data_IF_334957616628
#
_entry.id   IF_334957616628
#
_cell.length_a   1.000
_cell.length_b   1.000
_cell.length_c   1.000
_cell.angle_alpha   90.00
_cell.angle_beta   90.00
_cell.angle_gamma   90.00
#
_symmetry.space_group_name_H-M   'P 1'
#
loop_
_entity.id
_entity.type
_entity.pdbx_description
1 polymer ?
#
# COMPACT_ATOMS: atom_id res chain seq x y z
N UNK A 1 14.29 16.21 10.43
CA UNK A 1 13.66 14.50 10.48
C UNK A 1 13.99 14.48 8.86
N UNK A 2 13.95 14.03 8.11
CA UNK A 2 13.81 13.25 6.92
C UNK A 2 12.19 12.81 6.42
N UNK A 3 11.62 13.49 5.60
CA UNK A 3 10.11 13.23 5.33
C UNK A 3 10.02 11.66 4.89
N UNK A 4 11.34 10.66 4.48
CA UNK A 4 10.80 9.28 4.28
C UNK A 4 9.89 8.20 4.60
N UNK A 5 9.12 8.74 6.10
CA UNK A 5 8.06 7.51 6.79
C UNK A 5 7.24 7.96 5.82
N UNK A 6 6.81 9.16 5.87
CA UNK A 6 5.08 9.39 4.87
C UNK A 6 5.76 9.36 3.60
N UNK A 7 6.48 9.16 2.79
CA UNK A 7 6.95 9.18 1.61
C UNK A 7 7.11 7.42 0.97
N UNK A 8 7.32 7.00 2.46
CA UNK A 8 7.59 5.52 2.18
C UNK A 8 5.91 5.14 2.69
N UNK A 9 5.27 5.50 2.97
CA UNK A 9 3.43 5.22 3.18
C UNK A 9 3.06 5.39 2.11
N UNK A 10 3.62 6.90 1.07
CA UNK A 10 2.84 7.16 0.42
C UNK A 10 3.43 6.25 -1.09
N UNK A 11 4.67 5.41 -1.11
CA UNK A 11 5.42 4.57 -1.84
C UNK A 11 4.29 3.43 -1.46
N UNK A 12 4.42 3.01 -0.55
CA UNK A 12 3.74 1.86 -0.20
C UNK A 12 2.23 1.68 -0.97
N UNK A 13 1.61 2.37 -0.51
CA UNK A 13 0.24 2.66 -0.93
C UNK A 13 0.52 2.66 -2.59
N UNK A 14 0.85 3.32 -2.95
CA UNK A 14 0.66 3.55 -4.50
C UNK A 14 1.20 2.30 -5.52
N UNK A 15 2.19 1.31 -4.68
CA UNK A 15 2.36 -0.17 -4.83
C UNK A 15 1.66 -0.46 -4.95
N UNK A 16 0.35 -0.65 -3.57
CA UNK A 16 -0.67 -1.89 -3.80
C UNK A 16 -1.68 -1.99 -4.50
N UNK A 17 -1.82 -0.43 -5.21
CA UNK A 17 -2.57 -0.24 -6.29
C UNK A 17 -1.97 -1.02 -7.37
N UNK A 18 -1.15 -0.59 -7.68
CA UNK A 18 -0.28 -1.48 -8.74
C UNK A 18 -0.12 -2.74 -9.11
N UNK A 19 -0.22 -3.19 -7.76
CA UNK A 19 -0.28 -5.15 -7.61
C UNK A 19 -1.61 -5.35 -7.88
N UNK A 20 -2.69 -4.44 -7.03
CA UNK A 20 -4.06 -5.00 -7.85
C UNK A 20 -4.51 -4.75 -9.13
N UNK A 21 -3.97 -3.79 -9.74
CA UNK A 21 -4.10 -3.65 -10.89
C UNK A 21 -3.19 -4.40 -11.79
N UNK A 22 -2.32 -5.46 -11.80
CA UNK A 22 -1.04 -6.60 -12.27
C UNK A 22 -1.90 -7.59 -11.78
N UNK A 23 -2.74 -7.76 -10.59
CA UNK A 23 -3.25 -9.34 -10.20
C UNK A 23 -4.78 -9.45 -11.16
N UNK A 24 -5.40 -8.38 -11.54
CA UNK A 24 -6.85 -8.24 -12.63
C UNK A 24 -6.26 -8.64 -13.42
N UNK A 25 -5.62 -8.23 -14.37
CA UNK A 25 -4.28 -8.44 -15.66
C UNK A 25 -4.02 -9.93 -15.75
N UNK A 26 -3.34 -10.59 -14.79
CA UNK A 26 -3.41 -11.78 -14.40
C UNK A 26 -4.38 -12.67 -14.72
N UNK A 27 -5.65 -12.37 -13.70
CA UNK A 27 -6.83 -13.15 -13.92
C UNK A 27 -7.20 -13.25 -14.68
N UNK A 28 -7.55 -12.11 -15.62
CA UNK A 28 -8.23 -11.87 -17.13
C UNK A 28 -7.33 -12.81 -18.05
N UNK A 29 -5.88 -12.87 -17.83
CA UNK A 29 -5.28 -13.60 -18.67
C UNK A 29 -5.36 -15.14 -18.37
N UNK A 30 -5.07 -15.61 -17.55
CA UNK A 30 -5.03 -16.70 -16.67
C UNK A 30 -6.44 -17.68 -17.11
N UNK A 31 -7.57 -17.03 -17.31
CA UNK A 31 -8.84 -17.03 -17.27
C UNK A 31 -8.74 -17.36 -19.14
N UNK A 32 -8.41 -16.44 -20.20
CA UNK A 32 -7.83 -17.33 -21.18
C UNK A 32 -7.60 -18.09 -21.82
N UNK A 33 -6.24 -18.23 -20.95
CA UNK A 33 -5.22 -19.20 -21.33
C UNK A 33 -6.18 -20.28 -20.85
N UNK A 34 -7.32 -20.70 -19.65
CA UNK A 34 -8.21 -21.68 -19.40
C UNK A 34 -7.25 -22.37 -18.27
N UNK A 35 -6.32 -21.45 -17.62
CA UNK A 35 -5.43 -22.06 -16.14
C UNK A 35 -6.07 -21.37 -15.29
N UNK A 36 -7.22 -22.48 -14.57
CA UNK A 36 -7.81 -22.25 -13.36
C UNK A 36 -7.08 -22.38 -12.21
N UNK A 37 -5.66 -22.89 -12.40
CA UNK A 37 -5.11 -23.10 -10.80
C UNK A 37 -4.34 -21.67 -10.98
N UNK A 38 -3.58 -21.21 -11.53
CA UNK A 38 -3.22 -19.57 -11.77
C UNK A 38 -4.44 -18.77 -11.31
N UNK A 39 -5.65 -18.52 -11.50
CA UNK A 39 -6.96 -18.13 -11.79
C UNK A 39 -6.73 -17.98 -10.53
N UNK A 40 -6.90 -18.69 -9.58
CA UNK A 40 -7.78 -19.04 -8.42
C UNK A 40 -6.14 -19.00 -7.25
N UNK A 41 -5.25 -18.94 -7.64
CA UNK A 41 -4.06 -18.08 -6.87
C UNK A 41 -3.80 -16.50 -6.62
N UNK A 42 -4.24 -15.99 -7.73
CA UNK A 42 -4.29 -14.33 -8.36
C UNK A 42 -5.50 -13.83 -7.77
N UNK A 43 -6.60 -14.87 -7.51
CA UNK A 43 -7.92 -14.44 -7.15
C UNK A 43 -7.73 -14.48 -5.49
N UNK A 44 -6.49 -14.62 -4.45
CA UNK A 44 -6.30 -15.17 -3.46
C UNK A 44 -5.72 -13.48 -3.22
N UNK A 45 -4.17 -13.65 -3.66
CA UNK A 45 -3.53 -12.36 -3.10
C UNK A 45 -3.98 -10.93 -3.93
N UNK A 46 -4.84 -11.13 -4.89
CA UNK A 46 -6.10 -9.79 -5.29
C UNK A 46 -6.77 -9.12 -3.57
N UNK A 47 -6.95 -10.34 -2.80
CA UNK A 47 -7.75 -10.31 -1.55
C UNK A 47 -6.82 -9.36 -0.40
N UNK A 48 -5.97 -10.17 -0.54
CA UNK A 48 -4.33 -9.98 0.05
C UNK A 48 -4.11 -8.45 -0.07
N UNK A 49 -3.77 -7.95 -1.25
CA UNK A 49 -3.24 -6.29 -1.90
C UNK A 49 -4.55 -5.42 -1.26
N UNK A 50 -6.11 -5.70 -1.70
CA UNK A 50 -7.31 -5.05 -1.22
C UNK A 50 -6.98 -4.57 -0.27
N UNK A 51 -6.81 -5.41 0.71
CA UNK A 51 -6.87 -5.03 2.04
C UNK A 51 -5.73 -4.69 3.14
N UNK A 52 -4.63 -4.70 2.15
CA UNK A 52 -3.66 -3.81 2.68
C UNK A 52 -3.05 -2.63 1.78
N UNK A 53 -3.89 -2.17 1.09
CA UNK A 53 -4.29 -1.03 0.41
C UNK A 53 -5.10 -0.23 1.17
N UNK A 54 -6.01 -0.98 1.55
CA UNK A 54 -7.23 -0.48 2.64
C UNK A 54 -6.78 0.06 4.25
N UNK A 55 -5.81 -1.54 4.99
CA UNK A 55 -5.03 -0.44 6.01
C UNK A 55 -4.23 0.49 5.59
N UNK A 56 -3.42 0.43 4.77
CA UNK A 56 -2.54 1.72 4.86
C UNK A 56 -3.62 2.71 4.29
N UNK A 57 -4.37 2.91 4.02
CA UNK A 57 -5.19 4.23 3.69
C UNK A 57 -5.97 4.87 4.89
N UNK A 58 -6.39 3.74 5.63
CA UNK A 58 -6.66 4.13 7.07
C UNK A 58 -5.46 4.51 8.15
N UNK A 59 -4.39 4.36 7.82
CA UNK A 59 -3.22 4.70 8.92
C UNK A 59 -2.55 5.77 8.28
N UNK A 60 -2.80 6.32 6.89
CA UNK A 60 -1.95 6.86 6.57
C UNK A 60 -2.09 8.68 7.35
N UNK A 61 -3.33 8.88 7.66
CA UNK A 61 -3.41 10.34 8.94
C UNK A 61 -2.53 9.93 10.17
N UNK A 62 -2.45 9.01 10.41
CA UNK A 62 -2.28 8.68 12.04
C UNK A 62 -0.64 8.55 11.67
N UNK A 63 0.10 7.83 10.44
CA UNK A 63 1.28 8.28 10.28
C UNK A 63 1.96 9.96 10.14
N UNK A 64 1.33 10.30 9.12
CA UNK A 64 1.50 11.82 9.15
C UNK A 64 1.35 12.65 10.49
N UNK A 65 0.02 12.27 11.09
CA UNK A 65 0.15 13.43 12.69
C UNK A 65 1.20 12.75 13.17
N UNK A 66 1.90 11.32 13.60
CA UNK A 66 3.00 11.09 14.52
C UNK A 66 4.23 11.90 13.59
N UNK A 67 4.37 12.18 12.46
CA UNK A 67 5.63 12.80 11.69
C UNK A 67 5.81 13.77 12.49
N UNK A 68 4.25 14.87 12.10
CA UNK A 68 4.36 16.38 12.05
C UNK A 68 4.33 16.84 13.59
N UNK A 69 4.00 15.62 14.81
CA UNK A 69 4.00 15.61 16.25
C UNK A 69 5.79 15.39 16.62
N UNK A 70 6.13 14.82 15.55
CA UNK A 70 8.12 14.62 16.30
C UNK A 70 8.64 15.89 15.67
N UNK A 71 8.33 15.97 14.31
CA UNK A 71 8.61 17.60 13.79
C UNK A 71 8.72 18.30 15.13
N UNK A 72 7.77 18.79 15.35
CA UNK A 72 7.58 19.93 16.03
C UNK A 72 8.18 19.59 18.13
N UNK A 73 8.65 18.67 18.22
CA UNK A 73 9.27 18.40 19.41
C UNK A 73 10.69 18.98 19.09
N UNK A 74 10.99 18.49 17.87
CA UNK A 74 12.45 18.71 17.58
C UNK A 74 12.83 19.61 17.17
N UNK A 75 11.68 20.81 17.01
CA UNK A 75 12.16 22.09 16.55
C UNK A 75 12.16 23.04 18.00
N UNK A 76 10.92 22.80 19.27
CA UNK A 76 11.16 23.15 20.42
C UNK A 76 12.21 22.75 21.20
N UNK A 77 13.00 21.73 21.50
CA UNK A 77 14.20 20.85 22.13
C UNK A 77 15.59 21.97 21.36
N UNK A 78 15.11 22.54 20.22
CA UNK A 78 16.71 23.26 19.16
C UNK A 78 16.24 24.65 19.76
N UNK A 79 15.69 25.74 20.61
CA UNK A 79 14.71 26.68 20.89
C UNK A 79 15.71 27.55 22.46
#
# INVERSE_FOLDING_TARGET
MSDEIVKGALASYTFEHFEIASYRILIAAAEFAGDQQTKAVCEGILKEEIAMAKWLEDNLPVVTEAYLQRAEAEVTAKR
#
